data_IF_307086069175
#
_entry.id   IF_307086069175
#
_cell.length_a   1.000
_cell.length_b   1.000
_cell.length_c   1.000
_cell.angle_alpha   90.00
_cell.angle_beta   90.00
_cell.angle_gamma   90.00
#
_symmetry.space_group_name_H-M   'P 1'
#
loop_
_entity.id
_entity.type
_entity.pdbx_description
1 polymer ?
#
# COMPACT_ATOMS: atom_id res chain seq x y z
N UNK A 1 15.43 1.50 21.40
CA UNK A 1 16.13 3.08 20.94
C UNK A 1 15.88 3.10 19.19
N UNK A 2 15.79 3.97 18.55
CA UNK A 2 15.01 3.60 16.95
C UNK A 2 16.51 3.39 16.24
N UNK A 3 17.79 4.24 16.59
CA UNK A 3 18.76 4.65 15.97
C UNK A 3 18.90 3.06 16.31
N UNK A 4 19.49 2.07 17.21
CA UNK A 4 20.11 0.57 17.33
C UNK A 4 18.87 -0.41 16.59
N UNK A 5 17.48 0.07 16.16
CA UNK A 5 17.06 -0.68 15.39
C UNK A 5 17.28 -0.65 13.72
N UNK A 6 17.28 0.73 13.39
CA UNK A 6 17.72 1.17 12.42
C UNK A 6 19.13 0.30 11.66
N UNK A 7 19.90 0.75 12.81
CA UNK A 7 21.49 -0.19 12.72
C UNK A 7 21.22 -1.37 12.13
N UNK A 8 20.42 -2.22 13.29
CA UNK A 8 20.43 -3.85 12.95
C UNK A 8 19.54 -4.17 11.40
N UNK A 9 18.53 -3.63 11.47
CA UNK A 9 18.13 -3.33 10.32
C UNK A 9 18.58 -3.32 8.99
N UNK A 10 19.38 -2.33 9.27
CA UNK A 10 20.38 -2.24 7.73
C UNK A 10 21.44 -3.44 7.62
N UNK A 11 21.56 -3.82 8.76
CA UNK A 11 22.81 -5.36 9.01
C UNK A 11 22.26 -6.25 8.68
N UNK A 12 21.00 -6.26 8.78
CA UNK A 12 20.67 -7.82 8.83
C UNK A 12 19.94 -7.95 7.49
N UNK A 13 19.18 -6.14 6.44
CA UNK A 13 19.22 -6.27 5.09
C UNK A 13 20.44 -6.63 4.33
N UNK A 14 22.08 -6.64 5.13
CA UNK A 14 23.25 -7.02 4.28
C UNK A 14 23.61 -8.60 4.57
N UNK A 15 22.72 -9.43 5.26
CA UNK A 15 22.94 -10.53 5.35
C UNK A 15 21.38 -11.39 5.14
N UNK A 16 20.39 -10.84 5.04
CA UNK A 16 19.16 -11.36 4.44
C UNK A 16 18.88 -10.38 3.44
N UNK A 17 19.19 -11.36 1.78
CA UNK A 17 20.08 -10.16 0.70
C UNK A 17 18.00 -10.97 0.35
N UNK A 18 17.56 -10.11 -0.66
CA UNK A 18 16.09 -9.97 -1.73
C UNK A 18 16.59 -11.59 -2.19
N UNK A 19 17.49 -12.07 -2.44
CA UNK A 19 17.71 -12.95 -3.48
C UNK A 19 17.64 -14.56 -3.01
N UNK A 20 18.32 -14.58 -1.23
CA UNK A 20 18.63 -15.23 -0.65
C UNK A 20 17.47 -15.84 0.05
N UNK A 21 17.03 -14.43 1.19
CA UNK A 21 16.06 -14.70 1.86
C UNK A 21 14.85 -13.46 1.70
N UNK A 22 13.91 -13.72 0.41
CA UNK A 22 13.12 -13.09 0.26
C UNK A 22 12.27 -12.05 1.54
N UNK A 23 11.33 -13.25 1.95
CA UNK A 23 10.46 -13.16 3.15
C UNK A 23 11.18 -12.28 4.41
N UNK A 24 12.54 -12.95 4.48
CA UNK A 24 13.06 -12.12 5.70
C UNK A 24 13.39 -10.49 5.71
N UNK A 25 14.10 -10.18 4.41
CA UNK A 25 14.26 -9.00 3.59
C UNK A 25 13.29 -8.23 3.64
N UNK A 26 12.00 -8.66 3.13
CA UNK A 26 11.10 -7.85 2.96
C UNK A 26 10.11 -7.40 4.29
N UNK A 27 10.62 -8.40 5.58
CA UNK A 27 10.22 -8.21 6.52
C UNK A 27 10.88 -6.78 6.90
N UNK A 28 12.61 -6.78 6.50
CA UNK A 28 13.56 -6.24 7.45
C UNK A 28 13.37 -4.57 6.71
N UNK A 29 12.70 -4.38 5.42
CA UNK A 29 12.49 -3.45 4.74
C UNK A 29 11.23 -2.59 5.73
N UNK A 30 10.06 -3.43 5.73
CA UNK A 30 8.89 -2.91 6.11
C UNK A 30 9.79 -2.58 8.04
N UNK A 31 9.94 -3.43 8.38
CA UNK A 31 10.89 -2.62 9.88
C UNK A 31 11.28 -1.47 9.47
N UNK A 32 12.27 -1.60 8.67
CA UNK A 32 13.25 -0.54 8.43
C UNK A 32 12.54 1.04 8.08
N UNK A 33 11.31 0.58 7.19
CA UNK A 33 10.04 1.96 7.11
C UNK A 33 9.45 2.30 8.14
N UNK A 34 8.99 1.75 8.92
CA UNK A 34 8.24 1.88 9.67
C UNK A 34 9.17 2.79 11.36
N UNK A 35 10.54 2.24 10.82
CA UNK A 35 11.82 2.99 12.32
C UNK A 35 12.08 4.54 11.58
N UNK A 36 12.05 4.48 10.20
CA UNK A 36 12.34 6.06 9.53
C UNK A 36 11.23 6.56 9.53
N UNK A 37 10.18 6.33 9.41
CA UNK A 37 8.98 7.08 9.71
C UNK A 37 8.86 7.62 11.03
N UNK A 38 8.99 6.71 11.84
CA UNK A 38 8.49 7.38 13.57
C UNK A 38 9.89 8.02 14.25
N UNK A 39 10.69 8.39 13.03
CA UNK A 39 12.13 8.44 13.64
C UNK A 39 12.03 10.16 13.45
N UNK A 40 12.15 10.22 14.93
CA UNK A 40 12.68 12.17 15.18
C UNK A 40 13.73 12.93 15.29
N UNK A 41 15.01 12.21 15.24
CA UNK A 41 16.23 12.57 15.07
C UNK A 41 16.22 12.44 13.51
N UNK A 42 17.68 13.66 13.10
CA UNK A 42 17.23 13.63 11.66
C UNK A 42 16.71 14.76 10.76
N UNK A 43 17.10 14.92 9.72
CA UNK A 43 15.79 15.50 9.04
C UNK A 43 14.68 14.73 9.00
N UNK A 44 13.74 15.25 9.18
CA UNK A 44 12.07 14.61 8.77
C UNK A 44 11.90 14.15 7.64
N UNK A 45 12.40 15.23 6.68
CA UNK A 45 12.33 15.10 4.91
C UNK A 45 13.08 13.61 4.78
N UNK A 46 14.06 14.04 4.87
CA UNK A 46 14.97 12.55 4.43
C UNK A 46 14.53 11.41 5.49
N UNK A 47 14.40 11.49 6.73
CA UNK A 47 13.52 9.86 7.07
C UNK A 47 12.53 9.54 6.59
N UNK A 48 11.46 10.52 5.87
CA UNK A 48 9.93 10.13 5.24
C UNK A 48 10.53 9.39 3.51
N UNK A 49 11.66 9.92 2.72
CA UNK A 49 11.96 9.62 1.48
C UNK A 49 12.59 7.80 2.20
N UNK A 50 13.51 7.76 2.87
CA UNK A 50 14.05 6.47 3.20
C UNK A 50 13.08 5.66 4.00
N UNK A 51 11.76 6.40 4.75
CA UNK A 51 10.51 5.37 4.81
C UNK A 51 9.89 4.71 3.59
N UNK A 52 9.64 5.65 2.74
CA UNK A 52 9.37 5.42 1.08
C UNK A 52 9.78 4.37 0.25
N UNK A 53 11.02 4.79 0.40
CA UNK A 53 12.27 3.61 -0.12
C UNK A 53 12.29 2.30 0.34
N UNK A 54 12.38 2.44 1.72
CA UNK A 54 11.99 0.93 2.23
C UNK A 54 10.70 0.50 2.00
N UNK A 55 9.43 0.77 2.00
CA UNK A 55 8.38 0.26 1.56
C UNK A 55 7.91 -0.64 0.39
N UNK A 56 8.64 0.37 -0.57
CA UNK A 56 8.66 -0.03 -2.13
C UNK A 56 9.24 -1.12 -2.41
N UNK A 57 10.48 -1.19 -1.74
CA UNK A 57 11.61 -2.41 -1.43
C UNK A 57 10.60 -3.73 -0.87
N UNK A 58 10.04 -3.49 0.02
CA UNK A 58 8.84 -4.40 0.54
C UNK A 58 8.24 -5.29 -0.42
N UNK A 59 7.30 -4.28 -1.00
CA UNK A 59 6.52 -4.34 -1.97
C UNK A 59 6.99 -5.15 -3.07
N UNK A 60 8.51 -5.61 -3.60
CA UNK A 60 8.46 -5.88 -4.52
C UNK A 60 8.52 -7.30 -4.50
N UNK A 61 8.65 -7.98 -3.19
CA UNK A 61 8.39 -9.18 -2.52
C UNK A 61 7.13 -9.75 -2.13
N UNK A 62 6.54 -8.36 -1.12
CA UNK A 62 4.93 -8.46 -0.87
C UNK A 62 4.17 -8.24 -2.15
N UNK A 63 3.34 -9.01 -2.29
CA UNK A 63 2.50 -8.80 -3.75
C UNK A 63 1.07 -9.10 -3.06
N UNK A 64 0.35 -8.53 -3.96
CA UNK A 64 -1.06 -8.65 -3.83
C UNK A 64 -1.51 -10.06 -3.40
N UNK A 65 -0.93 -10.94 -4.21
CA UNK A 65 -1.52 -12.39 -4.76
C UNK A 65 -0.76 -13.68 -3.68
N UNK A 66 0.87 -13.06 -3.36
CA UNK A 66 1.43 -14.15 -2.59
C UNK A 66 1.00 -13.44 -0.63
N UNK A 67 1.31 -12.33 -0.62
CA UNK A 67 1.47 -11.91 0.58
C UNK A 67 0.40 -10.76 0.87
N UNK A 68 -1.13 -11.19 0.48
CA UNK A 68 -1.85 -10.38 0.37
C UNK A 68 -2.14 -9.11 1.99
N UNK A 69 -1.87 -9.85 3.13
CA UNK A 69 -1.93 -9.13 4.08
C UNK A 69 -0.73 -8.19 4.73
N UNK A 70 0.94 -9.01 4.15
CA UNK A 70 1.37 -7.97 4.29
C UNK A 70 1.89 -6.86 3.42
N UNK A 71 1.03 -7.25 1.94
CA UNK A 71 1.06 -6.35 1.12
C UNK A 71 0.17 -5.34 1.40
N UNK A 72 -0.89 -5.23 2.45
CA UNK A 72 -2.13 -4.56 2.16
C UNK A 72 -1.23 -3.48 3.44
N UNK A 73 -0.48 -4.12 4.81
CA UNK A 73 -0.04 -3.41 5.64
C UNK A 73 0.54 -2.26 5.34
N UNK A 74 1.70 -2.99 4.06
CA UNK A 74 2.72 -2.31 3.52
C UNK A 74 2.54 -1.40 3.13
N UNK A 75 1.51 -1.33 1.94
CA UNK A 75 0.60 0.00 1.00
C UNK A 75 -0.54 1.00 2.10
N UNK A 76 -0.13 0.19 3.11
CA UNK A 76 -1.05 1.23 4.04
C UNK A 76 0.05 2.45 4.78
N UNK A 77 0.91 1.74 5.03
CA UNK A 77 2.41 2.34 5.30
C UNK A 77 3.00 3.51 4.79
N UNK A 78 3.14 2.68 3.32
CA UNK A 78 3.43 3.63 2.36
C UNK A 78 2.65 4.61 1.98
N UNK A 79 1.40 4.60 1.93
CA UNK A 79 0.10 5.92 2.34
C UNK A 79 0.44 7.00 2.83
N UNK A 80 0.33 6.37 4.09
CA UNK A 80 0.97 7.46 4.99
C UNK A 80 2.06 8.31 5.37
N UNK A 81 3.27 7.20 4.88
CA UNK A 81 4.69 7.97 4.40
C UNK A 81 4.39 9.38 3.36
N UNK A 82 3.68 8.86 1.99
CA UNK A 82 3.37 9.73 1.14
C UNK A 82 2.35 11.10 1.81
N UNK A 83 1.18 10.56 2.80
CA UNK A 83 0.74 11.83 3.08
C UNK A 83 1.70 12.89 4.27
N UNK A 84 3.08 12.22 4.83
CA UNK A 84 3.45 13.23 5.99
C UNK A 84 4.75 13.92 4.71
N UNK A 85 5.04 13.25 3.37
CA UNK A 85 5.66 13.40 2.49
C UNK A 85 6.32 15.03 2.61
N UNK A 86 7.48 15.81 3.29
CA UNK A 86 7.34 16.98 2.90
C UNK A 86 8.33 17.46 1.67
N UNK A 87 9.17 16.56 1.09
CA UNK A 87 9.68 17.09 -0.59
C UNK A 87 8.49 16.97 -1.22
N UNK A 88 9.12 17.54 -2.62
CA UNK A 88 7.83 17.81 -3.69
C UNK A 88 6.51 18.48 -3.70
N UNK A 89 5.79 18.27 -4.67
CA UNK A 89 4.42 18.63 -4.68
C UNK A 89 3.22 18.14 -3.84
N UNK A 90 3.06 18.89 -2.85
CA UNK A 90 1.72 18.55 -2.35
C UNK A 90 0.83 17.48 -2.71
N UNK A 91 0.08 18.03 -3.63
CA UNK A 91 -1.09 17.68 -3.94
C UNK A 91 -0.38 16.16 -5.17
N UNK A 92 0.71 16.33 -5.37
CA UNK A 92 1.19 14.95 -6.13
C UNK A 92 1.74 13.66 -5.01
N UNK A 93 1.88 14.00 -3.72
CA UNK A 93 1.76 13.83 -2.70
C UNK A 93 1.37 12.62 -1.89
N UNK A 94 -0.37 13.46 -2.13
CA UNK A 94 -1.51 12.65 -1.64
C UNK A 94 -2.31 11.84 -2.79
N UNK A 95 -2.07 12.01 -3.73
CA UNK A 95 -2.45 11.11 -5.03
C UNK A 95 -1.74 10.16 -5.29
N UNK A 96 -0.35 10.03 -4.68
CA UNK A 96 0.69 8.60 -4.48
C UNK A 96 -0.25 8.03 -3.09
N UNK A 97 -0.20 8.82 -1.75
CA UNK A 97 -1.10 8.19 -0.70
C UNK A 97 -2.55 7.66 -0.90
N UNK A 98 -3.23 8.45 -1.80
CA UNK A 98 -4.38 7.93 -1.91
C UNK A 98 -4.69 6.26 -3.20
N UNK A 99 -3.59 6.68 -4.12
CA UNK A 99 -3.40 5.21 -4.97
C UNK A 99 -2.74 4.26 -3.57
N UNK A 100 -2.02 4.13 -2.79
CA UNK A 100 -1.40 3.20 -2.13
C UNK A 100 -2.54 2.42 -1.03
N UNK A 101 -3.58 3.81 -0.43
CA UNK A 101 -4.86 3.42 0.25
C UNK A 101 -6.03 2.67 -0.87
N UNK A 102 -5.87 2.87 -1.62
CA UNK A 102 -6.88 2.36 -2.40
C UNK A 102 -6.22 0.45 -3.17
N UNK A 103 -5.27 0.31 -3.59
CA UNK A 103 -4.75 -0.85 -3.60
C UNK A 103 -4.77 -1.48 -2.33
N UNK A 104 -4.20 -0.75 -0.90
CA UNK A 104 -4.75 -1.79 0.53
C UNK A 104 -6.46 -2.08 0.49
N UNK A 105 -6.74 -1.15 -0.23
CA UNK A 105 -8.97 -1.67 0.66
C UNK A 105 -9.64 -2.69 -0.62
N UNK A 106 -8.39 -2.62 -2.01
CA UNK A 106 -8.99 -4.10 -2.87
C UNK A 106 -9.28 -5.13 -1.89
N UNK A 107 -8.06 -5.29 -1.84
CA UNK A 107 -7.54 -7.18 -1.09
C UNK A 107 -9.03 -7.06 -0.10
N UNK A 108 -8.92 -6.14 0.77
CA UNK A 108 -10.52 -6.51 1.82
C UNK A 108 -11.58 -6.64 1.36
N UNK A 109 -11.79 -5.82 0.39
CA UNK A 109 -12.92 -6.28 -0.46
C UNK A 109 -13.23 -7.54 -1.01
N UNK A 110 -12.31 -8.02 -1.58
CA UNK A 110 -11.69 -9.50 -2.54
C UNK A 110 -11.67 -10.88 -1.00
N UNK A 111 -11.76 -10.22 0.10
CA UNK A 111 -11.25 -11.33 1.09
C UNK A 111 -12.15 -11.31 1.43
N UNK A 112 -13.04 -10.26 1.90
CA UNK A 112 -14.10 -9.64 2.48
C UNK A 112 -15.44 -10.67 1.60
N UNK A 113 -15.93 -10.31 0.52
CA UNK A 113 -16.34 -10.53 -0.03
C UNK A 113 -16.52 -11.26 -1.30
N UNK A 114 -15.50 -12.38 -1.38
CA UNK A 114 -15.38 -13.65 -2.48
C UNK A 114 -16.27 -13.47 -3.56
N UNK A 115 -17.25 -13.64 -3.42
CA UNK A 115 -18.85 -14.48 -3.88
C UNK A 115 -19.38 -13.13 -4.42
N UNK A 116 -19.31 -11.49 -4.08
CA UNK A 116 -19.51 -10.83 -4.66
C UNK A 116 -18.48 -10.27 -6.07
N UNK A 117 -17.60 -10.57 -5.55
CA UNK A 117 -16.36 -10.13 -6.76
C UNK A 117 -15.74 -11.59 -7.70
N UNK A 118 -16.58 -12.75 -7.32
CA UNK A 118 -16.75 -13.94 -8.83
C UNK A 118 -17.91 -13.60 -9.50
N UNK A 119 -18.83 -12.81 -9.05
CA UNK A 119 -19.93 -12.31 -9.49
C UNK A 119 -19.60 -11.36 -10.25
N UNK A 120 -18.96 -10.53 -10.56
CA UNK A 120 -18.74 -9.31 -11.27
C UNK A 120 -17.99 -9.71 -11.90
N UNK A 121 -17.32 -10.13 -12.25
CA UNK A 121 -15.95 -10.80 -13.22
C UNK A 121 -17.11 -11.86 -14.14
N UNK A 122 -17.44 -12.87 -13.44
CA UNK A 122 -18.62 -13.72 -14.37
C UNK A 122 -19.40 -13.53 -14.77
N UNK A 123 -20.01 -12.25 -14.95
CA UNK A 123 -21.17 -11.37 -15.65
C UNK A 123 -20.47 -10.87 -17.04
N UNK A 124 -20.80 -11.79 -17.73
CA UNK A 124 -20.46 -11.11 -19.30
C UNK A 124 -21.31 -9.75 -19.66
N UNK A 125 -22.33 -9.05 -18.68
CA UNK A 125 -22.38 -8.03 -19.44
C UNK A 125 -22.35 -6.99 -18.63
N UNK A 126 -20.90 -6.93 -17.93
CA UNK A 126 -20.17 -5.80 -17.20
C UNK A 126 -18.62 -5.72 -18.09
N UNK A 127 -18.45 -6.19 -19.04
CA UNK A 127 -17.76 -6.08 -19.98
C UNK A 127 -17.71 -5.59 -20.99
N UNK A 128 -19.02 -4.31 -20.82
CA UNK A 128 -18.90 -2.98 -22.13
C UNK A 128 -19.20 -1.79 -21.10
N UNK A 129 -18.19 -1.70 -21.07
CA UNK A 129 -17.24 0.04 -20.46
C UNK A 129 -18.59 1.01 -20.85
N UNK A 130 -19.81 1.34 -19.63
CA UNK A 130 -20.69 1.78 -19.72
C UNK A 130 -20.65 2.90 -18.21
N UNK A 131 -20.44 3.92 -17.77
CA UNK A 131 -20.37 3.88 -16.54
C UNK A 131 -21.94 3.73 -15.72
N UNK A 132 -21.46 3.20 -14.31
CA UNK A 132 -22.97 3.10 -14.08
C UNK A 132 -23.48 4.73 -13.37
N UNK A 133 -24.39 4.89 -14.14
CA UNK A 133 -24.94 6.17 -13.60
C UNK A 133 -25.93 5.89 -12.02
N UNK A 134 -25.29 6.08 -11.09
CA UNK A 134 -26.50 6.10 -10.18
C UNK A 134 -27.59 6.95 -9.85
N UNK A 135 -28.04 6.91 -9.50
CA UNK A 135 -29.79 6.88 -9.28
C UNK A 135 -30.20 8.13 -9.32
N UNK A 136 -31.30 8.80 -9.85
CA UNK A 136 -32.25 9.59 -9.30
C UNK A 136 -33.71 8.94 -9.50
N UNK A 137 -34.48 8.53 -8.79
CA UNK A 137 -36.05 8.68 -8.29
C UNK A 137 -37.07 9.39 -9.49
N UNK A 138 -37.82 8.16 -9.21
CA UNK A 138 -39.02 8.98 -9.27
C UNK A 138 -40.14 8.67 -10.52
N UNK A 139 -41.14 7.58 -10.22
CA UNK A 139 -42.80 7.84 -10.49
C UNK A 139 -43.16 7.42 -11.86
N UNK A 140 -43.73 6.06 -12.06
CA UNK A 140 -44.78 5.88 -12.81
C UNK A 140 -45.52 6.62 -12.55
N UNK A 141 -46.42 6.98 -14.00
CA UNK A 141 -48.43 6.74 -14.73
C UNK A 141 -48.06 6.46 -15.84
N UNK A 142 -49.05 5.48 -16.39
CA UNK A 142 -49.77 4.88 -17.10
C UNK A 142 -51.03 5.10 -16.73
N UNK A 143 -51.69 6.75 -16.92
CA UNK A 143 -53.26 6.57 -17.99
C UNK A 143 -53.25 7.67 -18.54
#
# INVERSE_FOLDING_TARGET
NLEKAIARYQLASSVYTQSDFPIEWAQTQTNLGNAYSDRIRGDRAENLELAIEAFQRALSVYTQEDFPMEWVQTQTNLGNAYSDRIRGDRAKNLELAIEAFQQASSVRTTQDFPMAWAMTQSNPQNNLGLPIMTESVVIGKRI
#
